data_IF_995187532975
#
_entry.id   IF_995187532975
#
_cell.length_a   1.000
_cell.length_b   1.000
_cell.length_c   1.000
_cell.angle_alpha   90.00
_cell.angle_beta   90.00
_cell.angle_gamma   90.00
#
_symmetry.space_group_name_H-M   'P 1'
#
loop_
_entity.id
_entity.type
_entity.pdbx_description
1 polymer ?
#
# COMPACT_ATOMS: atom_id res chain seq x y z
N UNK A 1 -10.32 15.56 -3.22
CA UNK A 1 -9.79 15.32 -2.00
C UNK A 1 -8.27 15.23 -1.57
N UNK A 2 -8.64 16.25 0.09
CA UNK A 2 -7.26 16.13 0.69
C UNK A 2 -7.00 14.64 1.32
N UNK A 3 -8.06 13.98 1.48
CA UNK A 3 -7.62 12.49 2.29
C UNK A 3 -8.39 11.62 1.64
N UNK A 4 -7.50 10.52 0.80
CA UNK A 4 -7.47 9.05 0.67
C UNK A 4 -6.88 8.55 0.70
N UNK A 5 -7.74 7.78 2.15
CA UNK A 5 -7.17 6.02 2.42
C UNK A 5 -5.86 6.79 4.34
N UNK A 6 -5.41 5.50 4.01
CA UNK A 6 -4.42 5.51 5.58
C UNK A 6 -3.32 6.68 5.20
N UNK A 7 -2.99 7.38 6.78
CA UNK A 7 -2.49 8.40 6.25
C UNK A 7 -1.30 8.55 7.19
N UNK A 8 -0.53 7.09 7.09
CA UNK A 8 0.89 7.06 7.76
C UNK A 8 1.92 7.96 6.84
N UNK A 9 2.78 8.53 7.08
CA UNK A 9 4.14 9.29 6.66
C UNK A 9 3.80 10.68 6.14
N UNK A 10 2.35 10.49 6.20
CA UNK A 10 1.60 12.24 5.62
C UNK A 10 0.99 12.98 6.97
N UNK A 11 -0.21 12.81 7.41
CA UNK A 11 -0.76 13.34 9.01
C UNK A 11 -0.80 13.13 9.70
N UNK A 12 -0.31 11.46 9.88
CA UNK A 12 -0.69 11.22 11.13
C UNK A 12 1.37 10.03 10.89
N UNK A 13 1.82 10.53 12.73
CA UNK A 13 3.20 10.10 13.01
C UNK A 13 3.22 9.50 14.28
N UNK A 14 4.31 8.78 14.74
CA UNK A 14 4.10 7.83 16.02
C UNK A 14 5.92 8.36 16.48
N UNK A 15 6.04 8.62 17.60
CA UNK A 15 7.46 8.64 18.50
C UNK A 15 6.80 7.61 19.71
N UNK A 16 7.65 6.69 19.69
CA UNK A 16 7.62 5.84 20.71
C UNK A 16 8.33 6.55 22.00
N UNK A 17 8.37 5.70 23.05
CA UNK A 17 9.43 5.75 24.18
C UNK A 17 11.00 5.85 24.29
N UNK A 18 11.32 5.28 23.33
CA UNK A 18 12.88 5.56 23.00
C UNK A 18 13.16 6.49 22.39
N UNK A 19 12.45 7.16 21.74
CA UNK A 19 12.26 8.51 20.85
C UNK A 19 12.29 8.03 19.54
N UNK A 20 12.01 7.16 18.81
CA UNK A 20 12.29 6.61 17.46
C UNK A 20 10.56 6.98 16.76
N UNK A 21 11.14 7.60 15.56
CA UNK A 21 10.02 7.92 14.66
C UNK A 21 9.60 7.21 13.63
N UNK A 22 8.75 6.62 13.85
CA UNK A 22 7.94 5.72 12.83
C UNK A 22 6.13 6.47 12.12
N UNK A 23 6.56 6.10 10.87
CA UNK A 23 5.50 6.44 10.24
C UNK A 23 4.02 6.50 10.88
N UNK A 24 3.47 5.70 11.43
CA UNK A 24 2.27 5.73 12.59
C UNK A 24 2.37 4.67 13.68
N UNK A 25 1.25 4.26 14.31
CA UNK A 25 1.55 3.79 15.29
C UNK A 25 1.32 2.09 15.16
N UNK A 26 1.07 1.44 13.87
CA UNK A 26 1.92 0.45 13.83
C UNK A 26 2.69 -0.08 12.90
N UNK A 27 3.66 0.84 12.89
CA UNK A 27 5.04 0.84 11.77
C UNK A 27 5.75 0.42 13.42
N UNK A 28 5.72 -0.01 14.02
CA UNK A 28 6.55 0.02 15.28
C UNK A 28 8.05 -0.97 15.13
N UNK A 29 7.91 -1.76 13.71
CA UNK A 29 9.40 -2.32 13.92
C UNK A 29 9.97 -1.53 12.40
N UNK A 30 9.30 -0.56 12.39
CA UNK A 30 9.97 0.26 11.28
C UNK A 30 10.51 2.18 11.44
N UNK A 31 11.73 1.99 11.64
CA UNK A 31 12.60 3.39 12.18
C UNK A 31 12.91 4.29 11.07
N UNK A 32 12.14 5.58 10.76
CA UNK A 32 12.57 6.80 10.37
C UNK A 32 13.68 7.68 10.94
N UNK A 33 14.06 7.18 11.99
CA UNK A 33 15.01 8.37 12.93
C UNK A 33 14.84 8.24 14.24
N UNK A 34 15.52 9.33 15.21
CA UNK A 34 15.28 9.35 16.78
C UNK A 34 15.58 10.81 16.68
N UNK A 35 14.35 11.40 17.95
CA UNK A 35 14.25 12.52 17.81
C UNK A 35 15.27 13.50 18.44
N UNK A 36 16.43 12.18 19.79
CA UNK A 36 17.44 12.57 20.28
C UNK A 36 18.44 12.43 19.42
N UNK A 37 18.71 12.60 18.24
CA UNK A 37 19.88 12.42 17.23
C UNK A 37 19.58 13.47 16.51
N UNK A 38 18.12 13.60 16.17
CA UNK A 38 18.08 14.96 15.39
C UNK A 38 16.42 15.58 15.27
N UNK A 39 16.15 17.06 15.23
CA UNK A 39 15.14 17.47 15.06
C UNK A 39 14.06 16.50 14.82
N UNK A 40 12.55 16.58 14.86
CA UNK A 40 11.62 15.83 14.11
C UNK A 40 11.05 16.34 12.68
N UNK A 41 11.32 17.34 13.04
CA UNK A 41 10.99 18.31 11.71
C UNK A 41 12.06 17.96 9.99
N UNK A 42 13.11 17.39 10.55
CA UNK A 42 14.23 16.97 9.57
C UNK A 42 13.95 15.44 9.12
N UNK A 43 13.48 14.60 10.58
CA UNK A 43 13.12 13.39 10.12
C UNK A 43 12.14 13.10 9.15
N UNK A 44 10.78 14.07 9.79
CA UNK A 44 9.66 13.91 9.15
C UNK A 44 9.55 14.27 7.09
N UNK A 45 10.56 14.68 6.75
CA UNK A 45 10.54 15.82 5.59
C UNK A 45 11.39 14.67 5.15
N UNK A 46 12.79 13.82 5.29
CA UNK A 46 13.23 13.18 4.73
C UNK A 46 12.82 12.04 3.90
N UNK A 47 12.77 12.31 2.83
CA UNK A 47 12.14 11.45 1.46
C UNK A 47 14.12 10.33 1.20
N UNK A 48 14.99 10.26 1.46
CA UNK A 48 16.29 9.75 1.43
C UNK A 48 15.45 7.85 1.99
N UNK A 49 14.77 7.67 2.48
CA UNK A 49 13.72 6.38 3.19
C UNK A 49 13.05 6.20 2.02
N UNK A 50 13.01 5.11 1.92
CA UNK A 50 12.58 4.24 0.71
C UNK A 50 10.77 4.53 0.74
N UNK A 51 10.54 4.19 2.17
CA UNK A 51 9.36 3.63 3.02
C UNK A 51 8.48 5.53 3.10
N UNK A 52 9.49 6.19 3.65
CA UNK A 52 9.07 7.91 3.76
C UNK A 52 8.26 8.41 2.70
N UNK A 53 9.46 8.13 1.38
CA UNK A 53 9.21 8.71 -0.10
C UNK A 53 7.45 8.20 -0.72
N UNK A 54 8.08 6.77 -0.59
CA UNK A 54 6.52 6.52 -1.11
C UNK A 54 5.25 6.88 -0.15
N UNK A 55 5.25 6.99 0.67
CA UNK A 55 4.08 7.17 2.10
C UNK A 55 3.64 8.76 1.45
N UNK A 56 4.60 9.81 1.46
CA UNK A 56 4.20 11.45 1.00
C UNK A 56 4.24 11.46 -0.63
N UNK A 57 4.19 10.21 -1.50
CA UNK A 57 3.97 10.20 -2.81
C UNK A 57 2.20 10.37 -2.82
N UNK A 58 2.07 11.40 -3.80
CA UNK A 58 0.79 11.77 -4.22
C UNK A 58 0.14 11.65 -5.39
N UNK A 59 -0.74 10.97 -5.84
CA UNK A 59 -1.07 9.39 -6.17
C UNK A 59 0.06 8.54 -5.38
N UNK A 60 0.11 7.73 -4.32
CA UNK A 60 0.73 6.37 -3.99
C UNK A 60 1.07 5.56 -5.22
N UNK A 61 2.06 5.18 -5.78
CA UNK A 61 2.15 3.96 -6.14
C UNK A 61 1.96 2.82 -5.94
N UNK A 62 0.94 2.21 -6.34
CA UNK A 62 1.20 0.91 -5.74
C UNK A 62 0.55 -0.22 -6.62
N UNK A 63 1.43 -1.02 -6.71
CA UNK A 63 1.17 -2.36 -7.64
C UNK A 63 -0.25 -2.99 -7.75
N UNK A 64 -0.40 -4.50 -8.79
CA UNK A 64 -1.12 -5.68 -8.87
C UNK A 64 -2.63 -4.41 -9.06
N UNK A 65 -3.81 -4.97 -8.27
CA UNK A 65 -5.06 -4.54 -8.65
C UNK A 65 -5.83 -3.37 -8.89
N UNK A 66 -4.89 -3.14 -7.51
CA UNK A 66 -5.02 -1.14 -7.13
C UNK A 66 -4.57 -0.65 -7.81
N UNK A 67 -3.71 -0.66 -8.95
CA UNK A 67 -3.46 0.26 -10.34
C UNK A 67 -4.83 0.50 -11.07
N UNK A 68 -5.42 -0.69 -10.92
CA UNK A 68 -6.47 -0.05 -11.96
C UNK A 68 -8.01 0.30 -10.99
N UNK A 69 -7.81 0.23 -9.81
CA UNK A 69 -8.93 0.00 -8.94
C UNK A 69 -9.71 1.60 -8.99
N UNK A 70 -11.29 1.85 -9.33
CA UNK A 70 -11.28 3.00 -9.47
C UNK A 70 -12.27 3.56 -8.53
N UNK A 71 -12.11 2.99 -7.33
CA UNK A 71 -11.66 3.61 -5.71
C UNK A 71 -10.49 3.80 -5.07
N UNK A 72 -9.62 3.94 -5.93
CA UNK A 72 -8.14 4.32 -5.36
C UNK A 72 -7.63 5.59 -5.02
N UNK A 73 -8.65 6.30 -5.65
CA UNK A 73 -8.52 7.89 -5.07
C UNK A 73 -9.46 8.15 -3.51
N UNK A 74 -10.40 7.10 -3.15
CA UNK A 74 -10.54 6.90 -1.85
C UNK A 74 -9.70 6.33 -0.92
N UNK A 75 -9.43 5.22 -1.62
CA UNK A 75 -8.94 3.91 -0.54
C UNK A 75 -7.18 4.16 -0.48
N UNK A 76 -6.55 5.03 -1.49
CA UNK A 76 -5.17 5.43 -1.28
C UNK A 76 -4.04 3.88 -1.31
N UNK A 77 -5.07 2.34 -1.63
CA UNK A 77 -4.32 1.32 -1.41
C UNK A 77 -4.51 0.80 0.00
N UNK A 78 -5.17 1.28 0.80
CA UNK A 78 -5.30 1.22 2.15
C UNK A 78 -3.43 1.11 3.06
N UNK A 79 -3.99 -0.38 4.04
CA UNK A 79 -2.62 -0.19 5.06
C UNK A 79 -1.26 -0.67 4.56
N UNK A 80 -0.11 0.07 4.34
CA UNK A 80 0.72 0.05 3.62
C UNK A 80 1.95 -0.95 5.08
N UNK A 81 1.64 -0.66 6.02
CA UNK A 81 2.27 -1.80 7.16
C UNK A 81 2.16 -3.24 6.64
N UNK A 82 0.86 -3.76 6.66
CA UNK A 82 0.43 -4.97 6.62
C UNK A 82 0.90 -5.44 5.01
N UNK A 83 0.34 -4.67 4.34
CA UNK A 83 1.23 -4.91 3.13
C UNK A 83 2.66 -5.56 2.73
N UNK A 84 3.80 -4.76 3.49
CA UNK A 84 4.74 -5.37 3.55
C UNK A 84 5.03 -6.61 4.51
N UNK A 85 4.33 -6.42 5.84
CA UNK A 85 4.42 -7.57 6.82
C UNK A 85 4.63 -9.18 6.11
N UNK A 86 3.28 -8.62 5.59
CA UNK A 86 2.47 -9.91 4.64
C UNK A 86 3.20 -10.51 3.24
N UNK A 87 3.47 -9.32 2.86
CA UNK A 87 4.34 -9.86 1.33
C UNK A 87 6.10 -9.72 1.48
N UNK A 88 6.46 -8.34 2.08
CA UNK A 88 7.86 -8.02 2.08
C UNK A 88 7.86 -7.12 1.37
N UNK A 89 6.58 -6.23 1.02
CA UNK A 89 6.51 -5.11 0.32
C UNK A 89 5.58 -3.74 0.37
N UNK A 90 6.13 -3.04 1.07
CA UNK A 90 4.75 -1.97 1.25
C UNK A 90 4.41 -1.79 0.38
N UNK A 91 4.55 -1.85 -1.15
CA UNK A 91 4.05 -1.45 -2.39
C UNK A 91 2.97 -1.79 -3.09
N UNK A 92 2.69 -3.49 -2.44
CA UNK A 92 2.11 -4.42 -2.87
C UNK A 92 0.71 -4.21 -2.61
N UNK A 93 -0.60 -5.37 -3.62
CA UNK A 93 -2.05 -4.78 -2.81
C UNK A 93 -1.81 -5.33 -1.13
N UNK A 94 -2.83 -4.55 -0.92
CA UNK A 94 -3.12 -5.36 0.79
C UNK A 94 -3.67 -6.01 1.03
N UNK A 95 -3.47 -7.11 1.32
CA UNK A 95 -4.35 -8.09 1.46
C UNK A 95 -5.46 -8.25 2.35
N UNK A 96 -5.91 -7.18 2.94
CA UNK A 96 -6.95 -7.33 3.43
C UNK A 96 -8.18 -6.71 2.81
N UNK A 97 -7.63 -6.07 1.52
CA UNK A 97 -9.11 -5.32 0.62
C UNK A 97 -9.92 -6.95 0.34
N UNK A 98 -11.29 -6.80 0.61
CA UNK A 98 -11.98 -7.82 0.77
C UNK A 98 -12.81 -7.78 -0.73
N UNK A 99 -12.71 -6.74 -1.48
CA UNK A 99 -13.72 -5.99 -2.54
C UNK A 99 -12.98 -7.34 -4.16
N UNK A 100 -13.54 -7.48 -4.89
CA UNK A 100 -13.54 -8.44 -5.84
C UNK A 100 -12.56 -7.76 -7.13
N UNK A 101 -12.43 -8.41 -7.95
CA UNK A 101 -12.12 -7.40 -8.99
C UNK A 101 -13.21 -6.82 -10.22
N UNK A 102 -14.13 -7.40 -9.93
CA UNK A 102 -15.74 -7.01 -10.87
C UNK A 102 -15.96 -5.76 -9.49
N UNK A 103 -16.04 -6.06 -8.46
CA UNK A 103 -16.17 -4.42 -7.93
C UNK A 103 -15.09 -3.42 -7.65
N UNK A 104 -14.03 -3.79 -8.32
CA UNK A 104 -13.44 -2.36 -8.38
C UNK A 104 -12.82 -1.83 -9.85
N UNK A 105 -13.88 -2.57 -10.51
CA UNK A 105 -14.05 -2.50 -12.16
C UNK A 105 -12.74 -2.77 -13.14
N UNK A 106 -12.34 -3.85 -12.57
CA UNK A 106 -11.47 -4.71 -13.58
C UNK A 106 -12.10 -5.98 -14.05
N UNK A 107 -12.33 -5.88 -15.69
CA UNK A 107 -13.16 -7.15 -16.21
C UNK A 107 -11.92 -8.12 -16.53
N UNK A 108 -12.54 -9.53 -15.56
CA UNK A 108 -11.87 -10.44 -16.05
C UNK A 108 -12.13 -10.82 -17.63
N UNK A 109 -10.92 -10.82 -18.33
CA UNK A 109 -11.36 -11.65 -19.66
C UNK A 109 -11.05 -13.22 -19.53
N UNK A 110 -12.42 -13.61 -19.38
CA UNK A 110 -12.64 -15.22 -19.91
C UNK A 110 -11.76 -15.55 -21.29
N UNK A 111 -10.80 -16.13 -21.03
CA UNK A 111 -9.94 -16.99 -22.26
C UNK A 111 -10.93 -17.77 -22.35
N UNK A 112 -11.82 -17.84 -23.64
CA UNK A 112 -12.69 -19.07 -24.32
C UNK A 112 -11.64 -20.08 -24.08
N UNK A 113 -11.79 -20.76 -23.29
CA UNK A 113 -10.98 -22.42 -23.29
C UNK A 113 -11.81 -22.57 -24.75
N UNK A 114 -11.70 -23.23 -26.30
CA UNK A 114 -12.55 -22.82 -26.95
C UNK A 114 -13.22 -24.92 -27.00
N UNK A 115 -14.50 -24.80 -27.75
CA UNK A 115 -14.97 -26.30 -27.09
C UNK A 115 -13.84 -27.45 -26.98
N UNK A 116 -13.64 -28.58 -26.55
CA UNK A 116 -13.69 -29.68 -26.76
C UNK A 116 -14.25 -30.59 -27.09
N UNK A 117 -13.84 -30.77 -29.27
CA UNK A 117 -14.74 -31.57 -30.00
C UNK A 117 -13.26 -32.39 -30.56
N UNK A 118 -12.92 -33.84 -29.98
CA UNK A 118 -12.60 -34.65 -30.63
C UNK A 118 -12.03 -35.79 -30.31
N UNK A 119 -12.76 -36.82 -30.04
CA UNK A 119 -12.58 -37.94 -29.98
C UNK A 119 -13.73 -39.03 -29.55
N UNK A 120 -14.23 -39.54 -30.56
CA UNK A 120 -15.43 -40.58 -30.13
C UNK A 120 -15.41 -40.92 -31.93
N UNK A 121 -14.43 -41.26 -32.48
CA UNK A 121 -14.13 -42.51 -33.32
C UNK A 121 -15.13 -44.10 -32.88
N UNK A 122 -16.06 -44.25 -32.95
CA UNK A 122 -16.74 -45.68 -33.07
C UNK A 122 -17.69 -45.59 -33.69
#
# INVERSE_FOLDING_TARGET
MQWGGNSSGVNIANIDNQGRVHPDTMWWDYDLGNVKQRPFSEIWQDTSDPIMAGLKQSPRKIGGRCGQCHYFNICGGNTRVRARQLTGDAWSEDPACYLTDKEIGIEVRVEDDGPEDRLLAG
#
